data_IF_113783959675
#
_entry.id   IF_113783959675
#
_cell.length_a   1.000
_cell.length_b   1.000
_cell.length_c   1.000
_cell.angle_alpha   90.00
_cell.angle_beta   90.00
_cell.angle_gamma   90.00
#
_symmetry.space_group_name_H-M   'P 1'
#
loop_
_entity.id
_entity.type
_entity.pdbx_description
1 polymer ?
#
# COMPACT_ATOMS: atom_id res chain seq x y z
N UNK A 1 -1.35 -4.74 32.68
CA UNK A 1 0.41 -5.13 32.67
C UNK A 1 -0.17 -6.71 33.02
N UNK A 2 -0.30 -7.90 32.13
CA UNK A 2 0.28 -9.63 32.20
C UNK A 2 1.67 -10.07 32.81
N UNK A 3 2.13 -10.49 33.56
CA UNK A 3 3.06 -11.10 34.40
C UNK A 3 2.91 -12.85 34.00
N UNK A 4 4.55 -13.04 33.28
CA UNK A 4 4.82 -14.63 32.77
C UNK A 4 5.70 -14.70 33.69
N UNK A 5 5.67 -15.82 34.03
CA UNK A 5 6.32 -16.63 35.24
C UNK A 5 7.07 -17.44 34.54
N UNK A 6 8.67 -17.82 34.78
CA UNK A 6 9.39 -19.21 34.45
C UNK A 6 9.57 -19.69 35.67
N UNK A 7 10.14 -21.28 35.65
CA UNK A 7 10.42 -21.64 37.00
C UNK A 7 11.59 -22.04 37.70
N UNK A 8 12.08 -20.89 37.28
CA UNK A 8 13.26 -20.71 38.17
C UNK A 8 13.94 -18.90 38.65
N UNK A 9 13.33 -18.06 37.90
CA UNK A 9 13.25 -16.76 38.47
C UNK A 9 12.15 -15.91 37.83
N UNK A 10 11.35 -15.35 38.46
CA UNK A 10 10.20 -14.60 38.14
C UNK A 10 10.72 -13.65 37.33
N UNK A 11 10.93 -13.65 36.05
CA UNK A 11 11.07 -12.39 34.84
C UNK A 11 9.71 -12.26 34.31
N UNK A 12 9.48 -10.91 34.86
CA UNK A 12 8.23 -10.20 34.35
C UNK A 12 8.71 -9.56 32.89
N UNK A 13 7.89 -10.16 31.89
CA UNK A 13 8.12 -9.12 30.53
C UNK A 13 6.84 -8.40 30.52
N UNK A 14 6.83 -7.14 30.36
CA UNK A 14 6.16 -6.17 30.34
C UNK A 14 5.29 -5.75 28.83
N UNK A 15 4.79 -6.62 28.43
CA UNK A 15 4.18 -6.14 27.39
C UNK A 15 2.95 -4.87 27.38
N UNK A 16 2.48 -3.93 26.40
CA UNK A 16 2.09 -3.11 26.62
C UNK A 16 0.56 -3.37 26.14
N UNK A 17 -0.42 -2.60 26.98
CA UNK A 17 -1.80 -2.78 27.41
C UNK A 17 -2.45 -3.16 26.08
N UNK A 18 -2.98 -4.45 26.00
CA UNK A 18 -3.86 -4.68 24.75
C UNK A 18 -5.22 -4.05 24.37
N UNK A 19 -5.92 -3.62 23.42
CA UNK A 19 -7.59 -2.88 23.50
C UNK A 19 -8.04 -4.66 23.42
N UNK A 20 -9.59 -4.09 23.81
CA UNK A 20 -10.43 -5.00 24.22
C UNK A 20 -10.61 -6.08 23.04
N UNK A 21 -10.93 -5.64 21.40
CA UNK A 21 -10.47 -6.44 20.93
C UNK A 21 -9.57 -7.52 20.27
N UNK A 22 -8.17 -6.66 20.81
CA UNK A 22 -6.71 -7.73 20.76
C UNK A 22 -6.63 -8.99 21.62
N UNK A 23 -7.64 -8.44 22.90
CA UNK A 23 -7.46 -9.42 23.78
C UNK A 23 -8.50 -10.15 24.05
N UNK A 24 -9.92 -10.61 23.17
CA UNK A 24 -10.85 -11.00 23.24
C UNK A 24 -10.16 -12.02 21.93
N UNK A 25 -9.33 -11.52 20.89
CA UNK A 25 -8.92 -12.21 19.94
C UNK A 25 -7.85 -13.04 20.64
N UNK A 26 -6.82 -12.86 21.48
CA UNK A 26 -5.92 -13.79 22.37
C UNK A 26 -6.65 -14.36 22.71
N UNK A 27 -7.58 -14.29 23.87
CA UNK A 27 -8.30 -15.26 24.59
C UNK A 27 -8.57 -16.47 23.56
N UNK A 28 -9.52 -16.04 22.63
CA UNK A 28 -10.20 -17.10 21.03
C UNK A 28 -9.11 -17.71 20.74
N UNK A 29 -7.44 -16.98 20.30
CA UNK A 29 -6.36 -18.13 19.79
C UNK A 29 -6.06 -19.29 20.83
N UNK A 30 -5.87 -18.32 22.19
CA UNK A 30 -5.53 -19.89 23.40
C UNK A 30 -6.50 -21.02 23.58
N UNK A 31 -7.92 -20.27 23.51
CA UNK A 31 -8.78 -21.45 23.55
C UNK A 31 -9.10 -22.35 22.48
N UNK A 32 -8.15 -22.37 21.61
CA UNK A 32 -8.65 -22.95 20.08
C UNK A 32 -7.09 -23.14 19.45
N UNK A 33 -6.43 -23.68 20.39
CA UNK A 33 -4.74 -23.91 19.76
C UNK A 33 -4.92 -25.15 18.41
N UNK A 34 -4.15 -24.89 17.45
CA UNK A 34 -4.14 -25.78 15.98
C UNK A 34 -5.16 -25.31 15.19
N UNK A 35 -5.84 -24.20 15.58
CA UNK A 35 -6.84 -23.87 14.41
C UNK A 35 -6.49 -22.64 13.74
N UNK A 36 -6.90 -22.65 12.56
CA UNK A 36 -6.71 -21.39 11.50
C UNK A 36 -7.30 -20.25 11.56
N UNK A 37 -7.01 -19.03 11.79
CA UNK A 37 -7.33 -17.67 12.69
C UNK A 37 -7.37 -16.42 11.51
N UNK A 38 -7.83 -15.79 10.83
CA UNK A 38 -7.96 -14.77 9.76
C UNK A 38 -8.56 -13.66 10.68
N UNK A 39 -7.78 -12.71 10.35
CA UNK A 39 -8.37 -11.12 11.06
C UNK A 39 -8.32 -9.69 10.32
N UNK A 40 -9.55 -9.79 10.20
CA UNK A 40 -9.90 -8.94 8.97
C UNK A 40 -9.58 -7.36 10.00
N UNK A 41 -9.27 -6.69 9.75
CA UNK A 41 -8.94 -5.23 10.01
C UNK A 41 -9.17 -3.87 9.17
N UNK A 42 -8.71 -3.15 9.85
CA UNK A 42 -8.51 -1.41 9.18
C UNK A 42 -7.04 -1.45 9.32
N UNK A 43 -6.90 -0.27 8.24
CA UNK A 43 -5.06 -0.58 7.94
C UNK A 43 -3.95 0.18 9.04
N UNK A 44 -4.79 1.28 10.01
CA UNK A 44 -4.03 1.84 11.25
C UNK A 44 -4.56 1.90 12.59
N UNK A 45 -4.36 1.82 13.11
CA UNK A 45 -4.70 2.07 14.70
C UNK A 45 -5.45 0.72 15.33
N UNK A 46 -5.40 -0.35 14.62
CA UNK A 46 -5.81 -1.73 14.72
C UNK A 46 -4.64 -2.15 15.79
N UNK A 47 -3.71 -2.30 15.12
CA UNK A 47 -2.62 -2.87 16.40
C UNK A 47 -2.48 -4.16 15.67
N UNK A 48 -2.44 -4.72 14.66
CA UNK A 48 -2.55 -6.04 14.18
C UNK A 48 -1.25 -7.06 14.26
N UNK A 49 -0.14 -5.92 14.01
CA UNK A 49 1.25 -6.66 14.18
C UNK A 49 1.41 -6.65 15.45
N UNK A 50 0.78 -5.50 16.30
CA UNK A 50 1.40 -5.80 17.93
C UNK A 50 0.49 -7.08 18.77
N UNK A 51 -0.49 -7.79 18.20
CA UNK A 51 -1.34 -8.77 18.46
C UNK A 51 -0.54 -9.91 18.19
N UNK A 52 0.28 -9.60 17.24
CA UNK A 52 1.13 -10.80 16.52
C UNK A 52 2.46 -11.30 17.15
N UNK A 53 2.98 -9.99 17.71
CA UNK A 53 4.27 -9.43 18.46
C UNK A 53 3.80 -10.07 20.01
N UNK A 54 2.56 -10.42 20.44
CA UNK A 54 2.38 -10.89 22.11
C UNK A 54 2.25 -12.34 21.35
N UNK A 55 1.77 -12.69 20.80
CA UNK A 55 1.07 -14.12 20.85
C UNK A 55 2.42 -14.74 19.88
N UNK A 56 3.40 -14.35 19.35
CA UNK A 56 4.61 -14.71 19.43
C UNK A 56 5.30 -14.79 20.45
N UNK A 57 5.73 -13.86 21.33
CA UNK A 57 6.43 -13.73 23.09
C UNK A 57 5.61 -14.71 23.55
N UNK A 58 4.13 -14.55 23.93
CA UNK A 58 3.57 -15.33 24.95
C UNK A 58 3.82 -17.01 24.58
N UNK A 59 4.00 -17.32 23.38
CA UNK A 59 4.31 -18.78 22.59
C UNK A 59 5.47 -19.18 23.08
N UNK A 60 6.58 -18.21 22.67
CA UNK A 60 7.67 -18.56 23.17
C UNK A 60 8.29 -19.09 24.34
N UNK A 61 7.19 -17.99 25.42
CA UNK A 61 7.49 -18.21 26.80
C UNK A 61 6.78 -19.67 27.51
N UNK A 62 5.98 -19.82 27.41
CA UNK A 62 4.88 -20.69 27.67
C UNK A 62 4.96 -22.01 27.08
N UNK A 63 5.68 -21.85 25.57
CA UNK A 63 6.05 -23.15 25.26
C UNK A 63 7.38 -23.34 24.84
N UNK A 64 7.85 -24.74 25.98
CA UNK A 64 9.47 -24.41 25.83
C UNK A 64 9.61 -24.79 24.73
N UNK A 65 10.59 -24.71 23.94
CA UNK A 65 11.54 -25.80 22.28
C UNK A 65 10.29 -25.09 21.47
N UNK A 66 9.34 -24.63 21.71
CA UNK A 66 8.62 -23.97 20.39
C UNK A 66 9.24 -23.61 19.18
N UNK A 67 8.85 -23.87 18.44
CA UNK A 67 8.89 -22.65 17.03
C UNK A 67 8.27 -22.42 16.66
N UNK A 68 8.11 -20.54 16.13
CA UNK A 68 6.96 -19.90 15.51
C UNK A 68 7.63 -19.31 14.43
N UNK A 69 7.09 -19.15 13.60
CA UNK A 69 7.35 -18.29 12.14
C UNK A 69 7.02 -17.05 12.10
N UNK A 70 7.60 -16.02 11.61
CA UNK A 70 6.27 -14.45 11.19
C UNK A 70 6.80 -14.38 10.07
N UNK A 71 6.02 -13.99 9.05
CA UNK A 71 5.90 -13.34 7.86
C UNK A 71 5.26 -12.15 7.58
N UNK A 72 5.84 -11.18 6.87
CA UNK A 72 5.60 -10.13 6.60
C UNK A 72 5.80 -9.67 5.22
N UNK A 73 5.02 -8.96 4.08
CA UNK A 73 5.43 -8.65 3.01
C UNK A 73 6.81 -7.99 2.16
N UNK A 74 7.54 -7.51 3.68
CA UNK A 74 8.46 -6.92 3.25
C UNK A 74 10.04 -7.20 4.68
N UNK A 75 11.11 -7.02 4.22
CA UNK A 75 12.13 -7.55 5.07
C UNK A 75 11.93 -6.25 6.00
N UNK A 76 12.09 -4.90 5.78
CA UNK A 76 12.22 -3.34 6.88
C UNK A 76 10.59 -3.70 7.49
N UNK A 77 9.91 -4.09 7.41
CA UNK A 77 8.35 -4.67 8.41
C UNK A 77 9.11 -5.70 10.06
N UNK A 78 9.56 -6.71 9.02
CA UNK A 78 10.17 -8.38 10.03
C UNK A 78 11.23 -7.73 10.59
N UNK A 79 12.43 -6.74 10.09
CA UNK A 79 13.21 -5.85 10.95
C UNK A 79 13.03 -5.14 12.35
N UNK A 80 11.69 -4.17 12.38
CA UNK A 80 10.94 -3.71 13.29
C UNK A 80 10.51 -4.46 14.17
N UNK A 81 9.79 -5.76 13.64
CA UNK A 81 9.30 -6.55 14.55
C UNK A 81 10.40 -7.59 15.46
N UNK A 82 11.18 -7.94 14.67
CA UNK A 82 12.69 -8.53 15.13
C UNK A 82 12.83 -7.21 16.38
N UNK A 83 13.41 -6.56 16.00
CA UNK A 83 14.00 -5.39 16.77
C UNK A 83 13.20 -4.93 18.33
N UNK A 84 11.68 -5.07 18.14
CA UNK A 84 10.44 -4.33 18.95
C UNK A 84 10.61 -6.03 20.32
N UNK A 85 10.49 -7.24 19.16
CA UNK A 85 10.21 -9.04 20.56
C UNK A 85 11.77 -8.47 20.87
N UNK A 86 12.82 -8.56 20.28
CA UNK A 86 14.36 -8.46 20.93
C UNK A 86 14.50 -7.60 22.10
N UNK A 87 14.13 -6.33 22.28
CA UNK A 87 14.09 -5.13 23.07
C UNK A 87 13.33 -5.64 24.50
N UNK A 88 11.87 -6.42 24.11
CA UNK A 88 11.00 -6.72 25.33
C UNK A 88 11.59 -7.27 25.93
N UNK A 89 12.50 -8.81 25.19
CA UNK A 89 12.53 -10.04 25.54
C UNK A 89 13.98 -10.27 26.18
N UNK A 90 15.23 -9.08 25.88
CA UNK A 90 16.73 -9.21 26.17
C UNK A 90 17.04 -9.98 27.19
N UNK A 91 16.48 -10.17 28.50
CA UNK A 91 16.91 -10.88 29.39
C UNK A 91 16.63 -12.10 29.80
N UNK A 92 15.60 -12.40 28.20
CA UNK A 92 15.13 -14.19 28.31
C UNK A 92 15.89 -14.69 26.90
N UNK A 93 16.60 -14.07 26.22
CA UNK A 93 17.37 -14.35 25.09
C UNK A 93 18.69 -15.09 25.11
N UNK A 94 18.34 -16.52 24.55
CA UNK A 94 20.01 -17.06 24.54
C UNK A 94 20.97 -16.39 23.55
N UNK A 95 20.10 -15.91 22.09
CA UNK A 95 20.68 -15.20 21.08
C UNK A 95 19.85 -14.46 20.43
N UNK A 96 20.28 -13.02 19.89
CA UNK A 96 18.76 -12.83 18.55
C UNK A 96 20.08 -12.52 17.45
N UNK A 97 19.82 -12.68 16.30
CA UNK A 97 20.70 -12.94 14.86
C UNK A 97 20.34 -11.79 14.06
N UNK A 98 20.44 -10.44 13.75
CA UNK A 98 19.67 -9.83 12.93
C UNK A 98 19.91 -10.50 11.60
N UNK A 99 21.37 -10.80 11.34
CA UNK A 99 21.63 -11.23 9.77
C UNK A 99 20.98 -12.44 9.12
N UNK A 100 20.46 -13.37 10.28
CA UNK A 100 19.69 -14.75 10.37
C UNK A 100 18.23 -14.44 10.46
N UNK A 101 17.58 -13.03 10.93
CA UNK A 101 16.48 -12.55 11.43
C UNK A 101 15.86 -13.96 12.37
N UNK A 102 16.65 -13.91 13.79
CA UNK A 102 15.86 -15.66 14.32
C UNK A 102 16.53 -14.51 15.34
N UNK A 103 15.45 -15.26 16.45
CA UNK A 103 15.71 -14.96 18.26
C UNK A 103 15.26 -16.12 18.52
N UNK A 104 16.43 -16.77 20.04
CA UNK A 104 16.34 -18.06 20.44
C UNK A 104 16.38 -17.60 21.73
N UNK A 105 15.60 -18.17 22.46
CA UNK A 105 15.39 -17.87 23.70
C UNK A 105 15.89 -19.17 24.73
N UNK A 106 16.10 -18.94 26.14
CA UNK A 106 17.04 -19.55 27.19
C UNK A 106 15.96 -21.64 27.55
N UNK A 107 14.88 -21.27 26.97
CA UNK A 107 13.83 -22.09 27.27
C UNK A 107 13.97 -22.98 25.59
N UNK A 108 15.00 -22.69 24.90
CA UNK A 108 15.13 -23.71 23.72
C UNK A 108 13.97 -22.79 22.40
N UNK A 109 12.43 -22.28 22.69
CA UNK A 109 11.73 -21.70 22.01
C UNK A 109 12.81 -20.72 20.68
N UNK A 110 11.97 -20.79 19.95
CA UNK A 110 12.67 -19.92 18.51
C UNK A 110 11.28 -18.90 17.84
N UNK A 111 11.88 -17.73 17.57
CA UNK A 111 10.85 -17.13 16.56
C UNK A 111 11.92 -16.57 15.36
N UNK A 112 11.68 -16.87 14.06
CA UNK A 112 12.30 -16.89 12.66
C UNK A 112 11.58 -15.81 12.17
N UNK A 113 12.07 -14.81 11.47
CA UNK A 113 11.06 -13.77 10.71
C UNK A 113 11.82 -14.00 9.09
N UNK A 114 10.46 -13.97 7.81
CA UNK A 114 11.03 -13.85 6.56
C UNK A 114 10.32 -13.22 5.57
N UNK A 115 10.41 -12.37 5.25
CA UNK A 115 10.10 -11.72 3.98
C UNK A 115 9.35 -12.65 3.15
N UNK A 116 7.99 -12.22 2.88
CA UNK A 116 7.20 -12.74 1.58
C UNK A 116 7.64 -12.69 -0.03
N UNK A 117 8.97 -11.74 0.06
CA UNK A 117 9.33 -10.97 -1.37
C UNK A 117 9.72 -12.49 -2.10
N UNK A 118 10.45 -13.53 -1.79
CA UNK A 118 10.48 -14.55 -2.34
C UNK A 118 10.12 -15.77 -1.84
N UNK A 119 9.02 -16.38 -2.61
CA UNK A 119 9.03 -17.88 -1.79
C UNK A 119 10.10 -18.71 -1.69
N UNK A 120 11.40 -18.81 -2.51
CA UNK A 120 12.00 -20.07 -2.34
C UNK A 120 12.47 -19.91 -0.92
N UNK A 121 12.87 -18.49 -0.31
CA UNK A 121 13.39 -18.24 0.87
C UNK A 121 12.78 -18.49 2.35
N UNK A 122 11.47 -19.11 1.60
CA UNK A 122 10.62 -19.65 3.08
C UNK A 122 10.70 -21.32 3.10
N UNK A 123 10.90 -21.78 1.87
CA UNK A 123 11.29 -23.68 2.24
C UNK A 123 12.78 -23.89 3.05
N UNK A 124 12.33 -25.11 3.69
CA UNK A 124 13.32 -25.48 4.42
C UNK A 124 12.40 -24.99 5.89
N UNK A 125 11.71 -24.18 6.36
CA UNK A 125 11.43 -23.94 7.79
C UNK A 125 10.70 -24.65 8.31
N UNK A 126 10.26 -24.67 9.21
CA UNK A 126 9.30 -25.25 10.50
C UNK A 126 8.49 -24.97 11.30
N UNK A 127 7.37 -25.13 11.91
CA UNK A 127 6.69 -24.71 13.07
C UNK A 127 6.75 -25.65 13.37
N UNK A 128 6.74 -25.89 14.73
CA UNK A 128 6.70 -27.02 15.87
C UNK A 128 6.24 -26.59 17.06
N UNK A 129 5.99 -27.94 17.84
CA UNK A 129 5.84 -28.07 19.36
C UNK A 129 4.47 -26.91 19.68
N UNK A 130 3.72 -26.89 19.11
CA UNK A 130 2.71 -26.14 19.52
C UNK A 130 3.12 -24.43 19.20
N UNK A 131 3.64 -24.03 18.52
CA UNK A 131 4.30 -22.84 17.55
C UNK A 131 3.38 -22.00 17.00
N UNK A 132 3.58 -20.51 16.20
CA UNK A 132 2.59 -20.29 15.68
C UNK A 132 3.32 -19.91 14.41
N UNK A 133 2.78 -19.94 13.14
CA UNK A 133 3.01 -19.49 12.20
C UNK A 133 2.12 -17.97 12.24
N UNK A 134 2.74 -16.72 11.99
CA UNK A 134 2.19 -15.57 12.15
C UNK A 134 2.27 -14.72 10.41
N UNK A 135 1.36 -14.74 10.41
CA UNK A 135 1.83 -13.53 8.76
C UNK A 135 0.59 -12.41 9.03
N UNK A 136 1.51 -11.28 9.06
CA UNK A 136 1.11 -9.97 8.97
C UNK A 136 1.00 -9.43 7.37
N UNK A 137 0.15 -8.28 7.47
CA UNK A 137 -0.25 -8.02 6.18
C UNK A 137 -0.20 -8.71 5.12
N UNK A 138 -1.40 -10.16 4.90
CA UNK A 138 -1.38 -11.26 4.43
C UNK A 138 -1.80 -10.88 2.99
N UNK A 139 -3.25 -10.09 3.11
CA UNK A 139 -3.48 -9.47 2.04
C UNK A 139 -2.65 -9.31 0.57
N UNK A 140 -1.74 -8.76 0.82
CA UNK A 140 -0.42 -8.59 0.06
C UNK A 140 0.64 -8.77 -0.19
N UNK A 141 0.10 -10.87 0.51
CA UNK A 141 1.10 -11.87 0.17
C UNK A 141 0.77 -12.48 -0.88
N UNK A 142 1.44 -13.12 -2.33
CA UNK A 142 1.32 -13.81 -3.07
C UNK A 142 0.23 -15.21 -2.97
N UNK A 143 0.06 -15.51 -3.98
CA UNK A 143 -0.43 -16.92 -3.70
C UNK A 143 0.55 -18.05 -3.55
N UNK A 144 1.66 -18.09 -4.35
CA UNK A 144 2.78 -18.73 -4.17
C UNK A 144 3.42 -18.88 -2.44
N UNK A 145 3.36 -17.86 -1.74
CA UNK A 145 4.13 -17.71 -0.58
C UNK A 145 2.66 -18.22 0.30
N UNK A 146 1.41 -18.46 0.04
CA UNK A 146 0.90 -19.45 0.88
C UNK A 146 0.76 -20.60 0.75
N UNK A 147 1.09 -20.91 -0.54
CA UNK A 147 1.00 -22.48 -1.09
C UNK A 147 2.58 -23.30 -0.57
N UNK A 148 3.44 -22.36 0.03
CA UNK A 148 4.64 -22.71 0.67
C UNK A 148 4.57 -22.65 2.00
N UNK A 149 3.77 -21.86 2.81
CA UNK A 149 4.03 -21.57 4.49
C UNK A 149 3.00 -22.51 4.45
N UNK A 150 1.43 -22.82 3.92
CA UNK A 150 0.27 -23.19 4.53
C UNK A 150 0.53 -24.73 5.66
N UNK A 151 1.05 -25.70 4.78
CA UNK A 151 1.88 -26.89 5.21
C UNK A 151 2.75 -26.99 5.96
N UNK A 152 3.21 -26.04 6.84
CA UNK A 152 3.80 -25.98 7.77
C UNK A 152 3.11 -25.84 9.54
N UNK A 153 2.19 -25.42 9.33
CA UNK A 153 1.01 -25.65 9.87
C UNK A 153 0.01 -27.02 10.03
N UNK A 154 0.31 -28.06 9.42
CA UNK A 154 -0.39 -28.90 8.84
C UNK A 154 -0.22 -29.55 10.16
N UNK A 155 1.01 -30.20 10.98
CA UNK A 155 1.49 -31.10 12.31
C UNK A 155 1.31 -30.49 13.34
N UNK A 156 1.40 -31.15 14.57
CA UNK A 156 1.65 -30.69 15.91
C UNK A 156 1.05 -29.83 16.55
N UNK A 157 0.05 -29.87 16.41
CA UNK A 157 -0.82 -28.53 17.25
C UNK A 157 -0.72 -27.27 16.76
N UNK A 158 0.22 -26.84 15.48
CA UNK A 158 0.56 -25.87 15.47
C UNK A 158 -0.60 -24.84 14.74
N UNK A 159 -0.77 -23.04 15.00
CA UNK A 159 -1.52 -22.15 14.87
C UNK A 159 -1.02 -21.38 13.70
N UNK A 160 -1.91 -21.36 13.16
CA UNK A 160 -2.10 -20.16 11.66
C UNK A 160 -2.75 -18.85 12.38
N UNK A 161 -2.69 -17.86 12.03
CA UNK A 161 -2.87 -16.13 12.50
C UNK A 161 -2.30 -15.60 11.20
N UNK A 162 -3.50 -15.04 10.41
CA UNK A 162 -3.19 -14.14 9.48
C UNK A 162 -3.71 -13.05 9.62
N UNK A 163 -3.25 -12.02 9.64
CA UNK A 163 -3.73 -10.48 9.83
C UNK A 163 -4.04 -9.80 8.72
N UNK A 164 -4.57 -8.77 8.25
CA UNK A 164 -4.30 -7.94 7.33
C UNK A 164 -5.88 -6.98 6.89
N UNK A 165 -5.75 -5.75 6.65
CA UNK A 165 -5.71 -4.95 5.43
C UNK A 165 -6.63 -5.84 4.50
N UNK A 166 -7.78 -6.18 4.48
CA UNK A 166 -8.32 -6.36 3.43
C UNK A 166 -8.00 -5.52 2.01
N UNK A 167 -8.34 -5.91 0.97
CA UNK A 167 -7.51 -5.79 -0.46
C UNK A 167 -9.17 -6.37 -1.64
N UNK A 168 -8.37 -6.88 -2.52
CA UNK A 168 -9.19 -7.46 -3.54
C UNK A 168 -9.63 -9.03 -3.10
N UNK A 169 -10.71 -9.19 -3.70
CA UNK A 169 -11.76 -10.55 -3.77
C UNK A 169 -10.73 -11.53 -4.06
N UNK A 170 -9.76 -11.23 -4.82
CA UNK A 170 -9.30 -12.16 -6.02
C UNK A 170 -7.69 -12.96 -5.18
N UNK A 171 -7.32 -12.29 -4.09
CA UNK A 171 -6.24 -12.82 -3.08
C UNK A 171 -6.73 -14.30 -1.99
N UNK A 172 -5.44 -15.25 -1.91
CA UNK A 172 -5.51 -16.33 -1.01
C UNK A 172 -5.86 -15.73 0.46
N UNK A 173 -5.63 -14.53 0.84
CA UNK A 173 -6.19 -14.14 1.81
C UNK A 173 -7.83 -13.41 2.18
N UNK A 174 -8.53 -13.56 1.07
CA UNK A 174 -9.92 -13.61 0.56
C UNK A 174 -10.28 -15.21 0.40
N UNK A 175 -9.93 -15.82 -0.24
CA UNK A 175 -10.15 -17.14 -0.50
C UNK A 175 -10.29 -17.97 0.88
N UNK A 176 -9.32 -17.42 2.00
CA UNK A 176 -9.34 -18.13 3.43
C UNK A 176 -10.55 -17.56 4.16
N UNK A 177 -10.38 -16.13 3.89
CA UNK A 177 -11.85 -15.66 4.70
C UNK A 177 -12.96 -15.95 4.65
N UNK A 178 -13.35 -15.94 2.98
CA UNK A 178 -14.93 -16.78 2.53
C UNK A 178 -14.84 -18.24 2.58
N UNK A 179 -13.64 -19.35 3.38
CA UNK A 179 -14.35 -20.42 3.67
C UNK A 179 -14.93 -20.53 4.85
N UNK A 180 -15.98 -21.48 4.60
CA UNK A 180 -17.17 -21.87 5.65
C UNK A 180 -16.65 -22.72 6.83
N UNK A 181 -15.36 -23.74 6.79
CA UNK A 181 -15.01 -25.09 7.70
C UNK A 181 -13.11 -24.14 7.70
N UNK A 182 -12.47 -24.77 8.75
CA UNK A 182 -11.34 -25.16 8.63
C UNK A 182 -10.84 -23.76 9.65
N UNK A 183 -11.70 -22.79 9.41
CA UNK A 183 -10.92 -21.34 9.49
C UNK A 183 -11.95 -20.27 10.66
N UNK A 184 -11.29 -19.91 11.81
CA UNK A 184 -12.15 -18.50 12.83
C UNK A 184 -11.77 -17.44 12.18
N UNK A 185 -12.36 -16.66 11.43
CA UNK A 185 -12.52 -15.58 11.29
C UNK A 185 -12.87 -14.74 12.44
N UNK A 186 -12.30 -13.58 12.25
CA UNK A 186 -12.11 -12.39 13.67
C UNK A 186 -12.52 -10.87 12.52
N UNK A 187 -13.40 -10.54 12.76
CA UNK A 187 -13.84 -8.89 12.21
C UNK A 187 -13.55 -7.78 13.22
N UNK A 188 -12.24 -7.30 13.27
CA UNK A 188 -11.97 -6.01 13.91
C UNK A 188 -12.37 -4.70 13.12
N UNK A 189 -13.16 -5.22 12.38
CA UNK A 189 -14.26 -3.78 11.34
C UNK A 189 -15.23 -2.89 12.54
N UNK A 190 -15.77 -4.33 13.66
CA UNK A 190 -16.76 -4.05 14.38
C UNK A 190 -16.22 -3.22 15.20
N UNK A 191 -15.25 -3.18 15.21
CA UNK A 191 -14.77 -2.25 16.64
C UNK A 191 -14.20 -0.58 15.75
N UNK A 192 -14.48 -0.33 15.06
CA UNK A 192 -13.96 0.55 14.17
C UNK A 192 -14.56 2.26 14.83
N UNK A 193 -15.56 2.49 15.35
CA UNK A 193 -15.89 3.30 16.33
C UNK A 193 -15.00 3.77 17.95
N UNK A 194 -13.99 2.78 18.19
CA UNK A 194 -13.51 2.81 19.16
C UNK A 194 -11.41 2.88 18.31
N UNK A 195 -11.43 2.69 17.35
CA UNK A 195 -10.74 3.13 16.25
C UNK A 195 -10.39 4.56 15.52
N UNK A 196 -11.42 5.21 15.41
CA UNK A 196 -11.61 6.62 14.75
C UNK A 196 -12.88 6.98 15.69
N UNK A 197 -12.40 8.72 15.53
CA UNK A 197 -13.26 9.33 16.07
C UNK A 197 -13.91 9.44 14.54
N UNK A 198 -15.46 10.29 14.76
CA UNK A 198 -16.92 10.06 13.85
C UNK A 198 -15.99 11.27 12.96
N UNK A 199 -15.06 13.08 13.21
CA UNK A 199 -14.99 13.64 12.66
C UNK A 199 -13.48 13.38 11.66
N UNK A 200 -12.86 12.17 12.13
CA UNK A 200 -11.68 11.45 11.33
C UNK A 200 -12.51 10.54 10.33
N UNK A 201 -13.43 9.90 10.90
CA UNK A 201 -14.25 8.85 9.77
C UNK A 201 -14.37 9.98 8.55
N UNK A 202 -15.52 11.04 9.13
CA UNK A 202 -15.83 12.14 8.01
C UNK A 202 -14.68 12.66 7.01
N UNK A 203 -13.50 13.19 7.94
CA UNK A 203 -12.27 13.54 7.23
C UNK A 203 -11.68 12.91 6.13
N UNK A 204 -11.44 11.38 6.81
CA UNK A 204 -11.18 10.36 5.39
C UNK A 204 -12.18 10.05 4.41
N UNK A 205 -13.21 9.93 4.48
CA UNK A 205 -14.29 9.83 3.11
C UNK A 205 -14.35 11.22 2.33
N UNK A 206 -13.96 12.11 3.22
CA UNK A 206 -13.85 13.61 2.00
C UNK A 206 -12.46 13.37 1.48
N UNK A 207 -11.94 12.39 1.90
CA UNK A 207 -10.40 13.30 0.68
C UNK A 207 -10.02 11.50 0.47
N UNK A 208 -10.21 10.58 0.59
CA UNK A 208 -9.85 9.19 0.07
C UNK A 208 -11.18 8.91 -1.02
N UNK A 209 -10.81 8.43 -2.12
CA UNK A 209 -11.39 7.69 -2.87
C UNK A 209 -12.55 6.58 -2.16
N UNK A 210 -13.66 5.90 -2.44
CA UNK A 210 -14.51 5.51 -2.27
C UNK A 210 -14.01 3.63 -1.84
N UNK A 211 -13.40 3.36 -2.64
CA UNK A 211 -12.63 2.23 -2.62
C UNK A 211 -11.30 2.21 -1.51
N UNK A 212 -11.11 3.24 -1.76
CA UNK A 212 -9.62 3.36 -0.37
C UNK A 212 -10.55 3.65 0.73
N UNK A 213 -11.33 4.01 1.25
CA UNK A 213 -11.85 4.42 2.25
C UNK A 213 -12.61 3.05 2.37
N UNK A 214 -13.38 2.22 2.00
CA UNK A 214 -13.50 1.49 2.56
C UNK A 214 -12.62 0.17 2.73
N UNK A 215 -11.12 -0.08 1.68
CA UNK A 215 -10.81 -1.14 1.96
C UNK A 215 -9.65 -0.72 3.67
N UNK A 216 -9.08 0.60 3.56
CA UNK A 216 -8.15 0.99 4.37
C UNK A 216 -9.01 1.15 5.60
N UNK A 217 -10.27 2.12 5.58
CA UNK A 217 -10.99 2.58 7.19
C UNK A 217 -12.05 1.82 7.17
N UNK A 218 -12.61 1.37 6.47
CA UNK A 218 -13.53 0.33 6.92
C UNK A 218 -13.22 -0.89 6.99
N UNK A 219 -12.24 -1.59 6.61
CA UNK A 219 -11.65 -2.50 6.38
C UNK A 219 -13.03 -3.74 5.46
N UNK A 220 -13.19 -3.03 4.39
CA UNK A 220 -14.14 -3.86 4.06
C UNK A 220 -13.30 -4.44 2.32
N UNK A 221 -13.64 -5.66 2.08
CA UNK A 221 -12.98 -6.15 0.91
C UNK A 221 -13.49 -5.24 -0.71
N UNK A 222 -12.70 -4.87 -1.53
CA UNK A 222 -13.23 -4.63 -2.94
C UNK A 222 -13.69 -5.08 -3.21
N UNK A 223 -14.67 -4.97 -4.27
CA UNK A 223 -15.92 -5.52 -4.79
C UNK A 223 -15.25 -4.81 -6.69
N UNK A 224 -14.81 -5.75 -7.36
CA UNK A 224 -15.11 -5.17 -8.66
C UNK A 224 -13.30 -5.62 -9.00
N UNK A 225 -13.21 -6.04 -10.64
CA UNK A 225 -11.95 -5.99 -11.69
C UNK A 225 -11.26 -4.86 -11.38
N UNK A 226 -10.30 -4.77 -10.78
CA UNK A 226 -9.15 -3.69 -11.41
C UNK A 226 -9.24 -2.26 -11.92
N UNK A 227 -10.63 -1.44 -12.21
CA UNK A 227 -11.21 0.05 -12.43
C UNK A 227 -10.51 0.57 -11.84
N UNK A 228 -9.25 1.13 -12.10
CA UNK A 228 -8.98 2.65 -10.67
C UNK A 228 -9.68 3.71 -10.76
N UNK A 229 -10.49 4.46 -11.97
CA UNK A 229 -11.54 5.70 -12.17
C UNK A 229 -12.83 5.01 -12.10
N UNK A 230 -13.92 5.39 -11.24
CA UNK A 230 -15.04 5.64 -11.24
C UNK A 230 -15.61 6.84 -11.35
N UNK A 231 -16.98 7.10 -12.06
CA UNK A 231 -17.43 8.43 -12.31
C UNK A 231 -16.94 9.35 -13.21
N UNK A 232 -16.32 8.68 -13.99
CA UNK A 232 -15.21 9.84 -15.57
C UNK A 232 -16.39 10.41 -16.40
N UNK A 233 -17.90 9.74 -16.71
CA UNK A 233 -18.42 10.77 -17.13
C UNK A 233 -19.22 11.57 -16.31
N UNK A 234 -19.53 11.99 -14.90
CA UNK A 234 -19.42 13.29 -14.32
C UNK A 234 -18.34 13.68 -14.70
N UNK A 235 -17.27 13.77 -15.05
CA UNK A 235 -16.35 14.58 -14.76
C UNK A 235 -16.67 15.23 -16.35
N UNK A 236 -16.87 15.15 -17.53
CA UNK A 236 -16.58 15.54 -18.82
C UNK A 236 -18.13 16.81 -19.19
N UNK A 237 -17.12 17.85 -19.85
CA UNK A 237 -17.77 19.23 -19.77
C UNK A 237 -18.72 18.46 -21.12
N UNK A 238 -20.59 19.22 -20.86
CA UNK A 238 -20.72 19.21 -22.18
C UNK A 238 -20.34 20.55 -22.95
N UNK A 239 -19.66 21.24 -22.16
CA UNK A 239 -19.72 22.60 -23.59
C UNK A 239 -17.54 22.45 -22.79
N UNK A 240 -17.11 23.37 -23.64
CA UNK A 240 -15.60 24.13 -23.93
C UNK A 240 -15.54 24.71 -22.69
N UNK A 241 -14.85 24.30 -21.78
CA UNK A 241 -14.08 24.86 -20.23
C UNK A 241 -13.49 26.07 -20.65
N UNK A 242 -13.73 27.24 -19.85
CA UNK A 242 -13.15 28.19 -19.88
C UNK A 242 -11.73 28.82 -19.07
N UNK A 243 -10.25 28.92 -18.41
CA UNK A 243 -10.02 28.64 -17.91
C UNK A 243 -10.31 29.85 -16.78
N UNK A 244 -10.42 29.67 -15.44
CA UNK A 244 -10.56 30.23 -14.24
C UNK A 244 -9.04 30.65 -13.67
N UNK A 245 -8.50 31.76 -13.60
CA UNK A 245 -7.27 31.84 -12.60
C UNK A 245 -6.07 31.24 -13.11
N UNK A 246 -4.79 30.93 -12.45
CA UNK A 246 -3.87 30.52 -12.60
C UNK A 246 -3.88 29.24 -13.14
N UNK A 247 -2.85 28.48 -14.19
CA UNK A 247 -2.49 27.07 -14.81
C UNK A 247 -1.42 26.88 -13.62
N UNK A 248 -1.51 25.70 -13.65
CA UNK A 248 -0.73 24.35 -13.29
C UNK A 248 -0.25 23.35 -14.45
N UNK A 249 0.95 23.21 -14.43
CA UNK A 249 1.18 21.69 -15.06
C UNK A 249 1.80 20.57 -14.57
N UNK A 250 1.27 19.20 -15.72
CA UNK A 250 2.27 18.06 -15.50
C UNK A 250 2.68 17.80 -16.93
N UNK A 251 4.03 17.21 -16.94
CA UNK A 251 4.54 16.54 -17.60
C UNK A 251 5.00 15.30 -17.31
N UNK A 252 4.33 14.13 -18.15
CA UNK A 252 5.23 12.77 -18.23
C UNK A 252 5.49 12.71 -19.66
N UNK A 253 7.07 12.43 -19.90
CA UNK A 253 7.85 11.98 -20.45
C UNK A 253 8.05 10.74 -21.26
N UNK A 254 7.43 10.40 -22.65
CA UNK A 254 7.66 9.12 -23.14
C UNK A 254 9.02 8.74 -23.13
N UNK A 255 9.26 7.37 -23.39
CA UNK A 255 10.25 6.65 -23.33
C UNK A 255 11.40 7.12 -24.59
N UNK A 256 11.12 7.84 -25.53
CA UNK A 256 11.77 7.71 -27.27
C UNK A 256 11.39 6.51 -27.57
N UNK A 257 10.75 5.62 -27.74
CA UNK A 257 10.02 4.72 -28.92
C UNK A 257 9.08 5.79 -28.97
N UNK A 258 8.82 5.16 -30.93
CA UNK A 258 7.26 5.68 -31.50
C UNK A 258 5.98 5.29 -30.56
N UNK A 259 5.92 4.46 -29.57
CA UNK A 259 5.05 3.85 -28.77
C UNK A 259 5.03 4.76 -27.44
N UNK A 260 5.77 5.96 -27.10
CA UNK A 260 5.25 6.32 -25.64
C UNK A 260 5.35 7.57 -25.91
N UNK A 261 4.12 8.67 -25.44
CA UNK A 261 4.17 9.88 -25.88
C UNK A 261 4.49 10.74 -24.77
N UNK A 262 5.25 11.49 -25.47
CA UNK A 262 5.42 12.88 -24.23
C UNK A 262 4.26 13.91 -23.72
N UNK A 263 4.02 13.68 -22.77
CA UNK A 263 2.33 14.55 -22.69
C UNK A 263 2.34 15.65 -21.78
N UNK A 264 1.85 16.58 -22.05
CA UNK A 264 1.80 18.10 -21.14
C UNK A 264 0.15 18.05 -20.51
N UNK A 265 0.13 18.20 -19.60
CA UNK A 265 -1.51 18.28 -18.98
C UNK A 265 -1.34 19.61 -18.34
N UNK A 266 -2.74 20.99 -18.98
CA UNK A 266 -2.58 22.03 -18.00
C UNK A 266 -4.13 22.06 -16.81
N UNK A 267 -3.89 22.39 -15.93
CA UNK A 267 -4.96 22.40 -14.79
C UNK A 267 -4.91 24.10 -14.17
N UNK A 268 -6.28 24.07 -14.59
CA UNK A 268 -6.90 26.23 -13.89
C UNK A 268 -7.50 26.12 -12.36
N UNK A 269 -7.35 26.55 -11.41
CA UNK A 269 -7.40 26.83 -10.02
C UNK A 269 -9.46 26.15 -10.00
N UNK A 270 -10.13 26.05 -10.75
CA UNK A 270 -11.09 25.46 -10.56
C UNK A 270 -11.10 23.69 -11.08
N UNK A 271 -9.96 23.73 -11.01
CA UNK A 271 -9.53 21.93 -11.18
C UNK A 271 -10.29 21.35 -12.74
N UNK A 272 -10.07 22.56 -13.72
CA UNK A 272 -10.79 22.49 -15.10
C UNK A 272 -9.31 21.63 -15.91
N UNK A 273 -9.36 20.46 -16.48
CA UNK A 273 -8.21 19.87 -17.42
C UNK A 273 -8.59 20.88 -18.67
N UNK A 274 -7.98 22.12 -18.96
CA UNK A 274 -8.23 23.15 -19.86
C UNK A 274 -7.14 22.84 -21.47
N UNK A 275 -6.13 22.09 -21.45
CA UNK A 275 -5.50 21.97 -22.62
C UNK A 275 -4.73 20.74 -22.04
N UNK A 276 -4.76 19.81 -23.08
CA UNK A 276 -3.62 18.74 -22.99
C UNK A 276 -2.67 18.58 -24.45
N UNK A 277 -1.89 18.29 -24.59
CA UNK A 277 -0.74 18.24 -25.75
C UNK A 277 0.18 16.78 -25.86
N UNK A 278 0.40 16.40 -26.54
CA UNK A 278 1.25 15.07 -26.82
C UNK A 278 2.18 15.29 -28.74
N UNK A 279 3.39 14.28 -27.80
CA UNK A 279 3.59 13.92 -29.09
C UNK A 279 4.97 12.78 -28.97
N UNK A 280 4.93 11.87 -29.80
CA UNK A 280 5.99 10.90 -30.33
C UNK A 280 6.19 10.96 -31.44
N UNK A 281 6.61 12.05 -32.17
CA UNK A 281 7.17 11.96 -33.24
C UNK A 281 8.37 12.60 -33.68
N UNK A 282 8.52 13.56 -32.65
CA UNK A 282 9.68 14.14 -32.60
C UNK A 282 10.84 13.83 -32.09
N UNK A 283 12.02 14.51 -32.82
CA UNK A 283 13.33 13.93 -31.78
C UNK A 283 13.50 14.41 -30.56
N UNK A 284 14.41 14.06 -29.65
CA UNK A 284 14.20 14.67 -27.90
C UNK A 284 14.42 15.55 -27.99
N UNK A 285 15.33 16.77 -28.85
CA UNK A 285 15.64 17.98 -28.50
C UNK A 285 14.60 18.70 -28.84
N UNK A 286 13.55 18.52 -29.78
CA UNK A 286 12.80 19.20 -30.71
C UNK A 286 11.24 19.03 -29.83
N UNK A 287 11.18 17.90 -29.19
CA UNK A 287 10.18 17.79 -28.05
C UNK A 287 10.27 18.59 -26.85
N UNK A 288 11.51 18.77 -26.35
CA UNK A 288 11.97 20.38 -25.29
C UNK A 288 11.78 21.47 -25.75
N UNK A 289 11.92 21.86 -26.82
CA UNK A 289 11.87 23.28 -27.78
C UNK A 289 10.30 23.42 -27.75
N UNK A 290 9.28 22.21 -28.33
CA UNK A 290 7.92 22.17 -28.49
C UNK A 290 7.15 22.64 -26.75
N UNK A 291 8.30 22.09 -25.52
CA UNK A 291 7.18 21.78 -24.70
C UNK A 291 7.31 23.37 -23.81
N UNK A 292 9.10 23.74 -24.12
CA UNK A 292 9.43 25.43 -23.60
C UNK A 292 8.36 25.61 -24.03
N UNK A 293 7.89 26.09 -25.03
CA UNK A 293 6.89 27.05 -26.40
C UNK A 293 5.94 27.25 -25.69
N UNK A 294 5.46 25.61 -25.33
CA UNK A 294 3.96 25.11 -24.98
C UNK A 294 4.15 26.32 -23.16
N UNK A 295 4.87 26.31 -22.36
CA UNK A 295 4.99 26.49 -21.17
C UNK A 295 4.78 28.32 -21.29
N UNK A 296 5.66 28.76 -22.20
CA UNK A 296 5.40 30.48 -22.33
C UNK A 296 4.09 30.77 -22.93
N UNK A 297 3.86 30.04 -23.71
CA UNK A 297 2.01 30.08 -24.25
C UNK A 297 1.30 30.37 -23.25
N UNK A 298 0.98 29.55 -22.60
CA UNK A 298 0.22 28.88 -20.77
C UNK A 298 0.66 29.84 -19.65
N UNK A 299 2.02 29.85 -20.09
CA UNK A 299 2.24 30.90 -18.54
C UNK A 299 1.87 29.89 -16.89
N UNK A 300 1.99 28.53 -17.27
CA UNK A 300 1.63 28.20 -15.52
C UNK A 300 2.81 28.69 -14.60
N UNK A 301 1.74 28.70 -13.41
CA UNK A 301 2.94 29.25 -12.04
C UNK A 301 3.66 28.07 -11.17
N UNK A 302 3.01 27.26 -11.88
CA UNK A 302 3.95 25.79 -11.56
C UNK A 302 3.37 24.52 -12.20
N UNK A 303 4.97 24.01 -12.89
CA UNK A 303 5.22 22.30 -13.40
C UNK A 303 5.84 21.60 -12.62
N UNK A 304 4.98 20.47 -12.79
CA UNK A 304 5.91 19.23 -12.36
C UNK A 304 5.83 18.04 -13.34
N UNK A 305 7.38 17.47 -13.54
CA UNK A 305 7.93 16.68 -14.39
C UNK A 305 8.71 15.70 -13.88
N UNK A 306 8.35 14.76 -14.55
CA UNK A 306 8.68 13.39 -14.21
C UNK A 306 10.29 13.05 -14.59
N UNK A 307 11.05 12.95 -13.36
CA UNK A 307 12.17 12.57 -13.58
C UNK A 307 12.92 11.47 -13.25
N UNK A 308 12.86 10.15 -13.93
CA UNK A 308 13.46 8.97 -14.29
C UNK A 308 13.74 8.43 -15.20
N UNK A 309 14.41 7.15 -15.30
CA UNK A 309 15.62 6.89 -16.68
C UNK A 309 15.93 7.88 -17.58
N UNK A 310 15.26 7.97 -18.98
CA UNK A 310 15.96 8.72 -19.92
C UNK A 310 14.77 10.19 -19.54
N UNK A 311 13.62 9.99 -18.53
CA UNK A 311 13.26 11.27 -18.63
C UNK A 311 14.53 12.19 -17.51
N UNK A 312 14.94 11.78 -17.11
CA UNK A 312 16.22 12.37 -16.20
C UNK A 312 16.88 13.77 -17.38
N UNK A 313 17.13 13.25 -18.50
CA UNK A 313 17.67 14.05 -19.70
C UNK A 313 17.00 14.90 -20.10
N UNK A 314 15.61 14.80 -20.61
CA UNK A 314 14.52 15.74 -21.22
C UNK A 314 14.09 16.67 -19.30
N UNK A 315 14.20 16.30 -18.33
CA UNK A 315 14.04 16.94 -17.63
C UNK A 315 15.01 18.25 -17.59
N UNK A 316 15.92 18.03 -17.42
CA UNK A 316 17.46 18.65 -17.23
C UNK A 316 17.66 19.39 -18.08
N UNK A 317 17.25 19.16 -19.75
CA UNK A 317 17.10 20.30 -20.48
C UNK A 317 15.88 21.03 -20.77
N UNK A 318 14.62 20.76 -20.39
CA UNK A 318 13.86 21.43 -20.30
C UNK A 318 13.96 22.42 -18.55
N UNK A 319 14.78 22.06 -17.75
CA UNK A 319 14.79 22.71 -16.14
C UNK A 319 15.60 23.99 -17.11
N UNK A 320 16.54 23.79 -17.92
CA UNK A 320 17.91 25.11 -18.35
C UNK A 320 16.98 25.89 -18.81
N UNK A 321 15.89 25.54 -19.61
CA UNK A 321 15.33 26.36 -20.90
C UNK A 321 14.14 27.57 -19.79
N UNK A 322 13.12 26.48 -19.00
CA UNK A 322 12.20 26.57 -18.43
C UNK A 322 12.40 26.33 -16.43
N UNK A 323 12.96 27.79 -15.95
CA UNK A 323 13.65 27.27 -14.50
C UNK A 323 11.96 26.91 -13.33
N UNK A 324 11.40 27.43 -13.96
CA UNK A 324 9.93 26.82 -13.61
C UNK A 324 9.64 25.83 -13.31
N UNK A 325 9.82 24.75 -14.04
CA UNK A 325 9.95 23.24 -14.01
C UNK A 325 10.70 22.20 -12.85
N UNK A 326 9.84 21.47 -11.74
CA UNK A 326 10.21 20.76 -10.79
C UNK A 326 10.25 19.38 -11.13
N UNK A 327 11.15 18.63 -10.39
CA UNK A 327 11.25 17.37 -10.65
C UNK A 327 10.24 16.17 -9.87
N UNK A 328 9.69 15.17 -10.73
CA UNK A 328 8.71 14.27 -9.49
C UNK A 328 9.79 12.80 -9.44
N UNK A 329 9.91 12.54 -8.78
CA UNK A 329 10.98 11.25 -8.67
C UNK A 329 9.40 10.13 -8.77
N UNK A 330 9.36 9.28 -9.47
CA UNK A 330 8.10 8.19 -9.44
C UNK A 330 8.84 6.93 -8.77
N UNK A 331 8.25 6.90 -7.93
CA UNK A 331 8.46 5.71 -6.89
C UNK A 331 6.93 4.57 -6.88
N UNK A 332 6.73 3.09 -6.53
CA UNK A 332 5.57 2.87 -6.77
C UNK A 332 4.81 3.62 -5.93
N UNK A 333 5.13 4.06 -4.92
CA UNK A 333 4.43 4.72 -3.55
C UNK A 333 3.83 5.96 -4.31
N UNK A 334 4.76 7.15 -4.53
CA UNK A 334 4.62 8.31 -5.01
C UNK A 334 3.50 8.15 -6.34
N UNK A 335 4.03 7.42 -7.20
CA UNK A 335 2.66 6.83 -8.24
C UNK A 335 1.84 6.43 -7.61
N UNK A 336 1.60 5.50 -6.64
CA UNK A 336 0.00 5.15 -5.90
C UNK A 336 -0.76 6.51 -5.40
N UNK A 337 0.41 7.45 -4.95
CA UNK A 337 -0.56 8.62 -3.90
C UNK A 337 -0.87 9.32 -4.93
N UNK A 338 -0.46 9.74 -6.26
CA UNK A 338 -1.10 10.90 -7.17
C UNK A 338 -1.95 9.99 -8.39
N UNK A 339 -2.27 9.12 -8.14
CA UNK A 339 -3.34 8.58 -9.03
C UNK A 339 -4.16 8.19 -7.75
N UNK A 340 -4.19 7.59 -6.96
CA UNK A 340 -5.09 7.53 -5.58
C UNK A 340 -6.00 8.93 -5.50
N UNK A 341 -5.16 9.86 -5.51
CA UNK A 341 -5.54 11.41 -5.29
C UNK A 341 -6.27 11.81 -6.99
N UNK A 342 -6.18 11.39 -7.81
CA UNK A 342 -6.92 11.78 -9.02
C UNK A 342 -8.08 10.80 -9.17
N UNK A 343 -7.94 9.70 -8.77
CA UNK A 343 -9.45 8.96 -8.45
C UNK A 343 -10.11 9.12 -7.59
N UNK A 344 -10.01 9.55 -6.34
CA UNK A 344 -11.12 10.57 -5.60
C UNK A 344 -11.41 11.95 -5.71
N UNK A 345 -10.90 12.62 -6.73
CA UNK A 345 -11.25 13.84 -7.66
C UNK A 345 -12.32 13.51 -8.56
N UNK A 346 -12.04 12.10 -9.45
CA UNK A 346 -12.69 11.81 -10.56
C UNK A 346 -13.92 11.33 -9.76
N UNK A 347 -13.84 10.53 -9.16
CA UNK A 347 -15.47 10.10 -8.08
C UNK A 347 -16.37 10.99 -7.79
N UNK A 348 -15.61 11.80 -6.59
CA UNK A 348 -16.38 13.46 -6.15
C UNK A 348 -16.89 14.17 -6.98
N UNK A 349 -16.37 13.96 -8.39
CA UNK A 349 -16.88 15.10 -9.71
C UNK A 349 -15.98 16.49 -9.23
N UNK A 350 -15.08 16.32 -8.34
CA UNK A 350 -14.31 17.70 -8.15
C UNK A 350 -13.25 18.04 -10.04
N UNK A 351 -12.69 17.26 -10.64
CA UNK A 351 -12.12 17.58 -11.76
C UNK A 351 -12.92 17.75 -12.54
N UNK A 352 -12.80 18.67 -13.82
CA UNK A 352 -13.82 18.68 -15.19
C UNK A 352 -12.50 18.73 -16.13
N UNK A 353 -13.27 18.01 -17.31
CA UNK A 353 -12.28 17.30 -18.09
C UNK A 353 -13.04 18.29 -19.46
N UNK A 354 -12.14 18.52 -20.67
CA UNK A 354 -12.63 18.89 -21.93
C UNK A 354 -13.42 18.21 -22.74
N UNK A 355 -14.08 18.30 -23.18
CA UNK A 355 -15.12 17.24 -24.32
C UNK A 355 -14.02 16.52 -25.37
N UNK A 356 -13.16 17.56 -26.05
CA UNK A 356 -12.22 17.06 -26.49
C UNK A 356 -10.96 16.30 -25.82
N UNK A 357 -11.01 15.75 -24.78
CA UNK A 357 -10.12 15.51 -23.67
C UNK A 357 -9.64 13.59 -24.05
N UNK A 358 -10.46 12.86 -25.10
CA UNK A 358 -10.76 11.86 -25.51
C UNK A 358 -9.23 11.05 -25.38
N UNK A 359 -8.27 11.11 -25.81
CA UNK A 359 -7.24 10.42 -24.97
C UNK A 359 -6.82 10.18 -23.56
N UNK A 360 -7.44 11.14 -22.97
CA UNK A 360 -6.98 10.96 -21.43
C UNK A 360 -8.22 9.91 -21.10
N UNK A 361 -9.21 10.17 -21.79
CA UNK A 361 -10.89 9.20 -21.05
C UNK A 361 -10.85 7.87 -21.73
N UNK A 362 -10.13 7.84 -22.89
CA UNK A 362 -9.20 6.19 -22.40
C UNK A 362 -8.67 5.64 -21.84
N UNK A 363 -7.51 6.23 -21.81
CA UNK A 363 -7.00 5.94 -21.13
C UNK A 363 -7.33 5.35 -19.74
N UNK A 364 -8.17 6.53 -18.74
CA UNK A 364 -8.81 6.43 -17.51
C UNK A 364 -9.84 4.74 -17.16
N UNK A 365 -10.62 4.63 -19.00
CA UNK A 365 -11.90 3.84 -18.79
C UNK A 365 -10.79 2.29 -18.61
N UNK A 366 -9.77 2.11 -19.10
CA UNK A 366 -8.35 1.07 -19.70
C UNK A 366 -7.67 0.88 -18.15
N UNK A 367 -7.44 1.73 -17.18
CA UNK A 367 -6.32 1.87 -16.65
C UNK A 367 -6.88 0.92 -15.19
N UNK A 368 -5.67 0.51 -14.73
CA UNK A 368 -5.90 -0.91 -14.03
C UNK A 368 -4.91 -1.05 -12.56
N UNK A 369 -5.52 -0.86 -11.72
CA UNK A 369 -5.02 -1.66 -10.43
C UNK A 369 -4.50 -3.47 -10.58
N UNK A 370 -3.27 -3.07 -10.00
CA UNK A 370 -2.71 -4.96 -9.99
C UNK A 370 -1.96 -4.94 -8.60
N UNK A 371 -1.55 -6.29 -8.11
CA UNK A 371 -0.61 -6.29 -7.80
C UNK A 371 0.79 -6.67 -7.90
N UNK A 372 1.75 -6.80 -7.12
CA UNK A 372 2.98 -6.59 -7.56
C UNK A 372 3.07 -8.13 -6.94
N UNK A 373 4.21 -9.17 -7.37
CA UNK A 373 4.51 -10.16 -6.51
C UNK A 373 4.93 -10.13 -5.18
N UNK A 374 5.40 -9.00 -4.73
CA UNK A 374 5.60 -8.55 -3.26
C UNK A 374 4.42 -7.97 -2.44
N UNK A 375 3.11 -7.82 -3.32
CA UNK A 375 2.23 -7.78 -3.20
C UNK A 375 1.50 -6.59 -2.76
N UNK A 376 2.23 -5.27 -3.34
CA UNK A 376 1.95 -4.23 -3.60
C UNK A 376 1.12 -3.62 -4.66
N UNK A 377 0.57 -2.52 -4.37
CA UNK A 377 -0.54 -1.94 -5.41
C UNK A 377 0.64 -1.35 -6.07
N UNK A 378 -0.11 -1.87 -7.54
CA UNK A 378 0.68 -1.30 -8.73
C UNK A 378 -0.32 -1.19 -9.75
N UNK A 379 0.07 0.59 -10.43
CA UNK A 379 -1.16 1.12 -11.39
C UNK A 379 -0.53 1.24 -12.68
N UNK A 380 -0.83 0.42 -13.68
CA UNK A 380 -0.59 0.60 -15.29
C UNK A 380 -1.64 0.59 -16.02
N UNK A 381 -1.58 0.72 -17.19
CA UNK A 381 -2.71 0.55 -18.03
C UNK A 381 -2.10 -1.02 -18.48
N UNK A 382 -3.46 -1.58 -19.21
CA UNK A 382 -3.15 -3.13 -19.75
C UNK A 382 -1.85 -3.26 -21.20
N UNK A 383 -1.34 -4.46 -21.29
CA UNK A 383 -0.56 -4.31 -22.18
C UNK A 383 -1.33 -4.33 -23.29
N UNK A 384 0.02 -3.21 -24.23
CA UNK A 384 -0.38 -2.58 -25.23
C UNK A 384 -1.58 -1.06 -25.64
N UNK A 385 -1.76 -0.74 -24.11
CA UNK A 385 -2.31 0.64 -23.91
C UNK A 385 -0.95 1.35 -22.97
N UNK A 386 -1.26 2.52 -23.29
CA UNK A 386 -0.62 3.51 -22.66
C UNK A 386 -0.87 4.07 -21.44
N UNK A 387 -0.39 5.05 -20.37
CA UNK A 387 -1.13 5.58 -19.06
C UNK A 387 -0.39 7.03 -19.19
N UNK A 388 0.65 7.63 -20.30
CA UNK A 388 0.90 9.00 -20.44
C UNK A 388 -0.04 9.87 -20.52
N UNK A 389 -1.55 9.75 -20.44
CA UNK A 389 -1.84 11.25 -20.29
C UNK A 389 -2.85 11.17 -18.47
N UNK A 390 -2.78 9.81 -18.33
CA UNK A 390 -3.45 9.67 -16.77
C UNK A 390 -2.33 10.31 -16.05
N UNK A 391 -0.69 9.93 -16.09
CA UNK A 391 0.42 10.58 -15.08
C UNK A 391 0.16 11.96 -15.31
N UNK A 392 0.40 12.40 -16.82
CA UNK A 392 0.53 14.16 -16.49
C UNK A 392 -0.64 14.50 -16.18
N UNK A 393 -1.75 14.41 -16.21
CA UNK A 393 -3.03 14.62 -15.70
C UNK A 393 -2.91 14.63 -13.67
N UNK A 394 -2.55 13.65 -13.27
CA UNK A 394 -2.08 13.55 -11.91
C UNK A 394 -0.92 14.13 -11.40
N UNK A 395 0.57 14.30 -12.24
CA UNK A 395 1.05 15.63 -11.65
C UNK A 395 0.86 16.47 -12.18
N UNK A 396 0.10 17.64 -12.56
CA UNK A 396 -0.81 18.53 -12.56
C UNK A 396 -1.57 19.07 -11.54
N UNK A 397 -2.70 17.98 -11.12
CA UNK A 397 -3.19 17.94 -9.84
C UNK A 397 -2.61 17.97 -8.59
N UNK A 398 -1.56 17.53 -8.59
CA UNK A 398 -0.46 17.27 -7.26
C UNK A 398 0.56 18.81 -7.89
N UNK A 399 0.82 19.13 -8.46
CA UNK A 399 1.30 20.79 -8.63
C UNK A 399 0.36 21.84 -7.94
N UNK A 400 -0.86 21.66 -8.38
CA UNK A 400 -2.01 22.53 -7.47
C UNK A 400 -2.08 22.13 -6.17
N UNK A 401 -1.88 21.40 -5.36
CA UNK A 401 -1.92 20.80 -4.02
C UNK A 401 -0.67 21.56 -3.67
N UNK A 402 0.55 21.37 -4.26
CA UNK A 402 1.72 22.21 -3.25
C UNK A 402 1.96 23.26 -2.78
N UNK A 403 1.28 24.20 -3.52
CA UNK A 403 1.06 25.45 -3.20
C UNK A 403 0.55 25.95 -1.67
N UNK A 404 -0.20 24.75 -0.97
CA UNK A 404 -0.97 24.69 0.41
C UNK A 404 0.06 24.60 1.65
N UNK A 405 0.92 23.88 1.20
CA UNK A 405 1.69 23.45 2.72
C UNK A 405 3.35 23.86 2.32
N UNK A 406 3.19 25.32 2.55
CA UNK A 406 4.96 25.70 2.56
C UNK A 406 4.76 26.93 3.70
N UNK A 407 4.30 26.63 4.58
CA UNK A 407 4.94 27.35 6.03
C UNK A 407 5.36 26.72 7.44
N UNK A 408 6.15 26.69 7.58
CA UNK A 408 6.46 26.19 9.35
C UNK A 408 7.26 25.11 9.15
#
# INVERSE_FOLDING_TARGET
>A
MSTLSTSSRKVSVTLPKLYSWQKDTLDLIEANPGKWFIIKSVRQKSGKTYLLENLLIKTALEKPGSKSFMISPTNAQNLRIFTEISRATIDLLRKANGSSMLIEFRNGSVIQFRSGESGDSLRGYTVKRGGILAIDEGAFLSREVYEIVMPLVSKEGCTLVVASTPDSMDGMYYSLWSREDGVIRINWSDYINQMYSKEELEFYRSVYSDRRFRTEILGEFAVGEGTVFSGIANCVSPVELTQQGNLVAGIDFGSGNLQDSTVITFIDEDLQVIAQYDTNDKPPMEQIDWLARLLLDYKPVRVLAEKNGLGSVYFDALKQKCPIVTPWITTNDSKTAIVDDLAAHIEKGRIKFQPKCEKLLEQLQVYRETQSSTGKRVFNAPPGKHDDFVISTALALRARKSGRYSIG
#
